data_IF_308525232695
#
_entry.id   IF_308525232695
#
_cell.length_a   1.000
_cell.length_b   1.000
_cell.length_c   1.000
_cell.angle_alpha   90.00
_cell.angle_beta   90.00
_cell.angle_gamma   90.00
#
_symmetry.space_group_name_H-M   'P 1'
#
loop_
_entity.id
_entity.type
_entity.pdbx_description
1 polymer ?
#
# COMPACT_ATOMS: atom_id res chain seq x y z
N UNK A 1 30.71 -6.35 -22.46
CA UNK A 1 29.53 -5.32 -22.70
C UNK A 1 28.95 -5.98 -21.48
N UNK A 2 28.72 -5.31 -20.19
CA UNK A 2 28.03 -5.22 -18.69
C UNK A 2 26.62 -5.85 -19.29
N UNK A 3 26.20 -6.93 -18.54
CA UNK A 3 24.67 -7.69 -18.72
C UNK A 3 23.85 -6.48 -17.90
N UNK A 4 22.32 -6.21 -18.49
CA UNK A 4 21.65 -5.63 -17.48
C UNK A 4 21.42 -6.22 -16.06
N UNK A 5 21.85 -7.54 -15.97
CA UNK A 5 22.28 -8.19 -14.71
C UNK A 5 23.01 -7.89 -13.95
N UNK A 6 24.47 -7.52 -14.46
CA UNK A 6 25.69 -6.96 -13.84
C UNK A 6 24.91 -5.67 -13.40
N UNK A 7 24.51 -4.82 -14.15
CA UNK A 7 24.02 -3.43 -13.68
C UNK A 7 23.21 -3.68 -12.29
N UNK A 8 22.66 -4.36 -12.52
CA UNK A 8 21.15 -4.50 -11.19
C UNK A 8 22.32 -4.76 -10.10
N UNK A 9 23.16 -5.64 -10.08
CA UNK A 9 23.67 -6.04 -8.69
C UNK A 9 24.76 -4.98 -8.32
N UNK A 10 25.32 -4.17 -9.34
CA UNK A 10 25.81 -3.06 -8.84
C UNK A 10 25.39 -2.07 -8.18
N UNK A 11 23.66 -1.67 -8.79
CA UNK A 11 23.33 -0.90 -8.04
C UNK A 11 22.43 -1.06 -6.48
N UNK A 12 22.59 -2.44 -6.64
CA UNK A 12 21.70 -2.76 -4.90
C UNK A 12 22.40 -2.02 -3.83
N UNK A 13 23.96 -2.05 -3.68
CA UNK A 13 24.28 -1.63 -2.50
C UNK A 13 23.17 -0.04 -1.84
N UNK A 14 23.65 0.78 -3.24
CA UNK A 14 23.00 2.07 -2.97
C UNK A 14 21.62 2.26 -2.99
N UNK A 15 20.95 0.97 -3.12
CA UNK A 15 19.36 0.73 -2.34
C UNK A 15 18.76 0.88 -1.00
N UNK A 16 19.99 0.39 -0.08
CA UNK A 16 20.02 0.27 1.43
C UNK A 16 20.15 1.78 2.53
N UNK A 17 20.22 2.79 1.67
CA UNK A 17 20.55 3.89 2.56
C UNK A 17 19.42 4.48 3.01
N UNK A 18 19.61 5.58 3.86
CA UNK A 18 18.33 6.05 4.45
C UNK A 18 18.05 6.92 3.70
N UNK A 19 18.13 7.37 2.87
CA UNK A 19 17.55 8.90 2.06
C UNK A 19 16.49 7.57 1.06
N UNK A 20 16.34 6.15 0.89
CA UNK A 20 15.68 5.48 0.29
C UNK A 20 14.53 4.77 1.39
N UNK A 21 15.02 5.27 2.47
CA UNK A 21 14.32 4.34 3.76
C UNK A 21 12.61 5.14 3.88
N UNK A 22 11.62 4.47 4.03
CA UNK A 22 10.36 4.68 4.38
C UNK A 22 9.43 3.33 5.03
N UNK A 23 8.13 4.10 5.97
CA UNK A 23 7.48 5.06 6.07
C UNK A 23 8.67 6.30 6.59
N UNK A 24 8.53 7.83 6.48
CA UNK A 24 9.28 8.96 7.09
C UNK A 24 8.21 9.72 7.83
N UNK A 25 8.97 10.06 9.07
CA UNK A 25 8.69 10.97 9.76
C UNK A 25 9.14 11.65 9.98
N UNK A 26 8.38 13.28 10.11
CA UNK A 26 8.31 14.50 10.49
C UNK A 26 8.19 14.51 11.78
N UNK A 27 10.34 14.67 12.50
CA UNK A 27 10.46 15.05 13.99
C UNK A 27 10.53 16.49 14.06
N UNK A 28 10.04 17.31 13.56
CA UNK A 28 10.66 18.48 13.70
C UNK A 28 9.58 19.33 13.44
N UNK A 29 9.53 20.22 13.79
CA UNK A 29 8.27 21.67 13.86
C UNK A 29 8.28 22.52 12.91
N UNK A 30 8.68 21.88 11.56
CA UNK A 30 8.81 22.65 10.03
C UNK A 30 7.76 22.64 9.47
N UNK A 31 7.64 23.81 8.91
CA UNK A 31 6.65 23.59 7.59
C UNK A 31 6.07 22.29 7.10
N UNK A 32 4.62 21.40 6.87
CA UNK A 32 4.70 20.28 6.20
C UNK A 32 5.22 20.49 4.89
N UNK A 33 4.64 21.46 4.16
CA UNK A 33 5.37 21.17 2.68
C UNK A 33 7.20 21.82 2.05
N UNK A 34 7.51 22.35 3.63
CA UNK A 34 8.45 22.05 3.71
C UNK A 34 9.59 21.07 3.55
N UNK A 35 8.87 20.67 5.01
CA UNK A 35 9.43 19.10 4.97
C UNK A 35 9.36 18.42 4.00
N UNK A 36 8.50 18.27 3.24
CA UNK A 36 8.33 17.63 1.78
C UNK A 36 9.18 17.49 0.77
N UNK A 37 8.80 19.09 0.90
CA UNK A 37 10.11 19.78 -0.18
C UNK A 37 11.53 18.92 -0.37
N UNK A 38 12.12 19.23 0.81
CA UNK A 38 13.05 19.31 1.62
C UNK A 38 13.28 17.32 1.61
N UNK A 39 12.61 16.14 1.62
CA UNK A 39 12.21 15.06 1.59
C UNK A 39 12.86 14.69 -0.29
N UNK A 40 12.31 15.38 -1.02
CA UNK A 40 12.15 15.11 -2.27
C UNK A 40 13.43 15.98 -2.77
N UNK A 41 13.82 17.09 -2.67
CA UNK A 41 14.85 17.82 -3.12
C UNK A 41 16.33 16.82 -2.47
N UNK A 42 15.92 16.41 -1.39
CA UNK A 42 17.25 14.83 -0.75
C UNK A 42 17.65 13.53 -1.72
N UNK A 43 16.43 13.38 -2.28
CA UNK A 43 16.01 12.09 -3.13
C UNK A 43 16.87 12.72 -4.03
N UNK A 44 16.39 13.63 -4.69
CA UNK A 44 16.91 14.44 -6.56
C UNK A 44 18.45 14.58 -6.09
N UNK A 45 18.76 15.16 -4.74
CA UNK A 45 20.14 15.56 -5.17
C UNK A 45 21.16 14.17 -4.50
N UNK A 46 20.23 13.20 -4.17
CA UNK A 46 21.17 11.95 -3.80
C UNK A 46 21.03 10.80 -5.12
N UNK A 47 20.15 10.65 -6.09
CA UNK A 47 20.15 10.24 -7.29
C UNK A 47 21.45 11.04 -8.13
N UNK A 48 21.49 11.94 -8.83
CA UNK A 48 22.12 12.84 -9.04
C UNK A 48 23.72 12.60 -8.65
N UNK A 49 24.11 12.92 -7.30
CA UNK A 49 25.29 12.40 -7.06
C UNK A 49 25.63 10.87 -7.21
N UNK A 50 24.82 10.09 -6.79
CA UNK A 50 25.28 8.98 -6.44
C UNK A 50 24.84 7.25 -7.78
N UNK A 51 23.64 7.99 -8.93
CA UNK A 51 22.97 7.13 -9.48
C UNK A 51 22.96 7.77 -10.77
N UNK A 52 23.19 8.52 -11.35
CA UNK A 52 22.82 9.24 -12.41
C UNK A 52 24.32 8.81 -13.73
N UNK A 53 25.42 8.70 -12.82
CA UNK A 53 26.72 8.04 -13.49
C UNK A 53 26.24 6.83 -13.98
N UNK A 54 25.84 6.24 -12.88
CA UNK A 54 25.66 4.27 -13.13
C UNK A 54 24.21 4.15 -13.81
N UNK A 55 23.37 4.94 -14.21
CA UNK A 55 22.26 4.58 -14.82
C UNK A 55 22.00 5.25 -16.18
N UNK A 56 21.88 6.79 -15.71
CA UNK A 56 21.85 7.69 -16.83
C UNK A 56 22.88 7.60 -18.03
N UNK A 57 24.03 7.10 -17.52
CA UNK A 57 25.56 7.73 -18.69
C UNK A 57 25.69 6.08 -18.89
N UNK A 58 24.95 5.42 -17.98
CA UNK A 58 25.89 3.79 -18.48
C UNK A 58 24.53 2.89 -19.81
N UNK A 59 23.67 3.49 -18.66
CA UNK A 59 22.51 2.50 -19.71
C UNK A 59 22.10 3.55 -21.00
N UNK A 60 22.11 2.48 -22.29
CA UNK A 60 21.72 3.27 -23.43
C UNK A 60 20.01 3.00 -23.27
N UNK A 61 19.82 4.84 -22.98
CA UNK A 61 18.26 4.67 -23.80
C UNK A 61 17.73 5.14 -25.22
N UNK A 62 16.66 4.91 -25.63
CA UNK A 62 15.93 4.61 -26.73
C UNK A 62 15.69 6.66 -26.58
N UNK A 63 16.75 7.18 -26.73
CA UNK A 63 16.69 9.30 -26.29
C UNK A 63 17.22 9.59 -26.69
N UNK A 64 17.45 10.69 -26.75
CA UNK A 64 18.42 11.67 -27.31
C UNK A 64 19.17 12.62 -25.86
N UNK A 65 18.25 12.07 -24.60
CA UNK A 65 18.32 12.81 -23.39
C UNK A 65 18.94 11.68 -22.72
N UNK A 66 20.34 12.11 -22.56
CA UNK A 66 21.33 11.24 -21.67
C UNK A 66 21.01 11.25 -20.43
N UNK A 67 19.86 12.12 -19.87
CA UNK A 67 19.68 12.41 -18.19
C UNK A 67 17.81 11.91 -18.21
N UNK A 68 17.39 10.97 -19.07
CA UNK A 68 16.15 10.95 -18.92
C UNK A 68 15.17 10.12 -17.38
N UNK A 69 16.38 9.66 -16.72
CA UNK A 69 15.70 8.80 -15.78
C UNK A 69 15.73 10.14 -14.46
N UNK A 70 16.68 10.61 -14.86
CA UNK A 70 17.08 11.97 -13.65
C UNK A 70 15.67 12.95 -13.61
N UNK A 71 15.90 13.53 -15.39
CA UNK A 71 14.76 14.20 -16.03
C UNK A 71 13.39 14.29 -15.11
N UNK A 72 12.95 12.64 -15.25
CA UNK A 72 11.43 12.37 -14.66
C UNK A 72 11.77 12.41 -13.29
N UNK A 73 12.68 12.23 -12.46
CA UNK A 73 12.53 12.52 -10.85
C UNK A 73 12.24 13.77 -10.86
N UNK A 74 13.20 14.62 -11.23
CA UNK A 74 12.88 15.80 -10.93
C UNK A 74 11.74 16.56 -11.32
N UNK A 75 10.56 16.12 -12.49
CA UNK A 75 9.70 16.65 -12.76
C UNK A 75 8.94 16.44 -11.75
N UNK A 76 8.83 14.57 -11.81
CA UNK A 76 7.97 14.40 -10.92
C UNK A 76 7.65 14.96 -9.47
N UNK A 77 9.13 15.31 -9.12
CA UNK A 77 9.12 15.82 -7.30
C UNK A 77 8.53 17.22 -7.50
N UNK A 78 9.15 17.75 -8.32
CA UNK A 78 8.87 19.50 -9.09
C UNK A 78 7.08 19.55 -8.76
N UNK A 79 6.76 18.73 -9.68
CA UNK A 79 4.59 18.61 -9.78
C UNK A 79 4.33 17.99 -8.22
N UNK A 80 4.96 17.10 -7.36
CA UNK A 80 4.64 16.98 -6.42
C UNK A 80 4.77 18.49 -5.48
N UNK A 81 5.19 18.98 -5.26
CA UNK A 81 5.67 20.34 -4.52
C UNK A 81 5.34 21.37 -4.80
N UNK A 82 4.87 21.43 -6.52
CA UNK A 82 3.43 22.68 -6.73
C UNK A 82 1.95 22.18 -6.85
N UNK A 83 2.44 20.79 -6.74
CA UNK A 83 0.32 20.10 -6.44
C UNK A 83 0.31 20.57 -5.19
N UNK A 84 0.87 20.58 -4.12
CA UNK A 84 1.06 20.72 -2.47
C UNK A 84 0.91 22.18 -2.23
N UNK A 85 1.73 23.00 -2.61
CA UNK A 85 1.52 24.54 -3.05
C UNK A 85 0.39 25.07 -3.40
N UNK A 86 -0.36 24.75 -4.26
CA UNK A 86 -1.29 25.06 -4.91
C UNK A 86 -2.82 24.58 -3.63
N UNK A 87 -2.53 23.02 -3.17
CA UNK A 87 -3.73 22.96 -2.24
C UNK A 87 -3.71 23.63 -1.28
N UNK A 88 -2.63 24.26 -0.72
CA UNK A 88 -2.53 25.24 0.08
C UNK A 88 -2.26 26.59 0.12
N UNK A 89 -2.51 26.77 -1.12
CA UNK A 89 -3.03 27.82 -1.42
C UNK A 89 -4.70 27.92 -1.78
N UNK A 90 -5.54 26.99 -1.30
CA UNK A 90 -6.79 26.53 -1.50
C UNK A 90 -7.41 26.38 -3.34
N UNK A 91 -5.93 26.26 -4.43
CA UNK A 91 -6.52 26.19 -5.41
C UNK A 91 -6.52 24.52 -5.86
N UNK A 92 -7.47 23.75 -5.23
CA UNK A 92 -7.81 22.50 -5.02
C UNK A 92 -8.13 21.86 -6.66
N UNK A 93 -8.45 22.54 -7.13
CA UNK A 93 -9.08 22.00 -8.66
C UNK A 93 -7.81 21.97 -9.31
N UNK A 94 -6.67 23.10 -9.46
CA UNK A 94 -5.47 23.31 -10.05
C UNK A 94 -4.21 21.96 -9.69
N UNK A 95 -4.42 21.82 -8.06
CA UNK A 95 -3.56 20.96 -7.70
C UNK A 95 -3.72 19.67 -8.33
N UNK A 96 -5.19 19.64 -8.23
CA UNK A 96 -5.89 18.00 -8.93
C UNK A 96 -5.17 18.02 -10.33
N UNK A 97 -5.37 18.78 -10.93
CA UNK A 97 -4.78 19.22 -12.62
C UNK A 97 -3.44 18.70 -12.75
N UNK A 98 -2.44 19.34 -11.94
CA UNK A 98 -1.34 19.47 -11.85
C UNK A 98 -1.03 17.76 -11.73
N UNK A 99 -1.29 17.55 -10.39
CA UNK A 99 -0.59 16.15 -10.40
C UNK A 99 -1.62 14.51 -10.99
N UNK A 100 -2.59 14.87 -11.77
CA UNK A 100 -3.35 14.25 -12.47
C UNK A 100 -2.30 14.32 -13.94
N UNK A 101 -2.24 15.46 -14.78
CA UNK A 101 -1.31 15.41 -15.86
C UNK A 101 0.54 14.65 -15.67
N UNK A 102 0.83 15.21 -14.39
CA UNK A 102 2.17 14.42 -14.13
C UNK A 102 2.23 12.89 -13.85
N UNK A 103 1.25 12.37 -13.65
CA UNK A 103 0.51 10.81 -13.26
C UNK A 103 0.67 10.70 -15.15
N UNK A 104 -0.22 11.31 -15.86
CA UNK A 104 -0.32 10.67 -16.95
C UNK A 104 0.67 10.64 -17.81
N UNK A 105 1.71 11.41 -17.49
CA UNK A 105 2.76 11.34 -18.60
C UNK A 105 3.75 9.80 -17.96
N UNK A 106 3.82 9.44 -16.66
CA UNK A 106 4.32 8.43 -16.25
C UNK A 106 3.82 6.96 -16.49
N UNK A 107 2.16 7.23 -16.34
CA UNK A 107 1.87 5.95 -16.37
C UNK A 107 1.55 5.44 -17.62
N UNK A 108 0.97 6.42 -18.29
CA UNK A 108 0.56 6.09 -19.85
C UNK A 108 0.99 6.05 -21.20
N UNK A 109 2.20 7.06 -20.98
CA UNK A 109 2.81 7.59 -22.13
C UNK A 109 4.08 7.15 -21.99
N UNK A 110 4.69 6.39 -20.80
CA UNK A 110 6.38 5.50 -20.61
C UNK A 110 5.68 4.42 -19.55
N UNK A 111 6.04 3.35 -20.12
CA UNK A 111 6.55 2.20 -19.34
C UNK A 111 5.25 1.40 -18.44
N UNK A 112 4.98 0.20 -18.96
CA UNK A 112 3.61 -0.71 -18.04
C UNK A 112 4.16 -0.68 -16.47
N UNK A 113 4.03 0.67 -15.74
CA UNK A 113 4.25 1.01 -14.28
C UNK A 113 3.39 0.43 -13.47
N UNK A 114 2.54 0.12 -13.93
CA UNK A 114 1.47 -1.32 -13.22
C UNK A 114 1.72 -2.62 -12.67
N UNK A 115 1.11 -3.17 -11.55
CA UNK A 115 1.45 -4.33 -11.27
C UNK A 115 0.46 -5.01 -11.26
N UNK A 116 0.68 -6.30 -11.27
CA UNK A 116 -0.90 -7.29 -11.36
C UNK A 116 -1.01 -8.24 -10.55
N UNK A 117 -1.69 -7.94 -9.74
CA UNK A 117 -2.45 -8.57 -8.29
C UNK A 117 -2.76 -10.37 -9.10
N UNK A 118 -2.42 -11.17 -8.82
CA UNK A 118 -2.98 -12.01 -8.95
C UNK A 118 -4.59 -12.90 -9.20
N UNK A 119 -5.47 -13.31 -9.96
CA UNK A 119 -6.64 -14.02 -9.14
C UNK A 119 -6.45 -14.93 -8.23
N UNK A 120 -8.05 -14.87 -7.30
CA UNK A 120 -7.20 -15.77 -6.32
C UNK A 120 -6.37 -15.56 -4.76
N UNK A 121 -5.54 -14.28 -4.90
CA UNK A 121 -5.48 -13.31 -3.88
C UNK A 121 -6.11 -13.11 -2.71
N UNK A 122 -5.23 -13.48 -1.50
CA UNK A 122 -6.05 -13.56 -0.02
C UNK A 122 -5.97 -11.73 0.60
N UNK A 123 -6.98 -11.70 0.81
CA UNK A 123 -6.77 -10.27 1.90
C UNK A 123 -7.71 -10.40 2.92
N UNK A 124 -7.87 -9.28 3.95
CA UNK A 124 -8.38 -9.46 5.05
C UNK A 124 -9.22 -8.07 5.78
N UNK A 125 -10.24 -7.65 6.17
CA UNK A 125 -10.66 -6.59 6.48
C UNK A 125 -11.01 -6.54 8.01
N UNK A 126 -11.58 -6.02 8.85
CA UNK A 126 -11.43 -5.84 10.07
C UNK A 126 -12.84 -5.05 10.51
N UNK A 127 -13.29 -4.92 11.50
CA UNK A 127 -14.44 -3.89 11.60
C UNK A 127 -14.26 -4.28 13.23
N UNK A 128 -14.78 -3.11 14.10
CA UNK A 128 -15.18 -3.21 15.40
C UNK A 128 -16.30 -3.65 15.51
N UNK A 129 -16.42 -4.46 16.71
CA UNK A 129 -17.70 -4.80 16.97
C UNK A 129 -18.67 -3.74 17.54
N UNK A 130 -19.98 -3.87 17.01
CA UNK A 130 -20.74 -3.02 17.03
C UNK A 130 -22.10 -3.69 17.74
N UNK A 131 -22.06 -4.53 18.53
CA UNK A 131 -22.73 -5.42 19.49
C UNK A 131 -24.01 -5.94 18.51
N UNK A 132 -23.61 -6.66 17.14
CA UNK A 132 -24.10 -6.88 16.44
C UNK A 132 -23.51 -8.25 15.43
N UNK A 133 -24.09 -9.23 15.03
CA UNK A 133 -23.53 -9.97 14.76
C UNK A 133 -23.46 -9.23 12.91
N UNK A 134 -22.21 -9.75 12.61
CA UNK A 134 -21.89 -8.90 11.39
C UNK A 134 -21.91 -10.19 10.44
N UNK A 135 -22.49 -9.50 8.76
CA UNK A 135 -22.47 -10.50 7.92
C UNK A 135 -21.48 -9.87 6.39
N UNK A 136 -21.28 -10.89 5.71
CA UNK A 136 -20.17 -10.24 4.88
C UNK A 136 -20.36 -9.23 4.30
N UNK A 137 -21.64 -8.81 3.57
CA UNK A 137 -22.00 -7.25 3.27
C UNK A 137 -21.31 -6.60 4.12
N UNK A 138 -21.63 -6.83 6.05
CA UNK A 138 -21.18 -5.26 6.53
C UNK A 138 -19.62 -5.45 6.37
N UNK A 139 -19.08 -6.22 6.07
CA UNK A 139 -17.32 -5.94 6.15
C UNK A 139 -17.09 -5.70 4.50
N UNK A 140 -18.03 -5.64 3.55
CA UNK A 140 -17.31 -4.59 2.49
C UNK A 140 -17.55 -3.40 2.60
N UNK A 141 -17.24 -2.07 1.83
CA UNK A 141 -16.90 -1.26 1.62
C UNK A 141 -18.53 -0.21 2.30
N UNK A 142 -18.26 0.78 3.09
CA UNK A 142 -19.41 1.35 3.58
C UNK A 142 -20.63 1.56 2.24
N UNK A 143 -22.09 1.30 2.17
CA UNK A 143 -22.85 1.58 1.53
C UNK A 143 -23.08 2.44 1.38
N UNK A 144 -23.68 3.24 -0.05
CA UNK A 144 -23.81 4.43 -0.60
C UNK A 144 -24.26 5.18 0.12
N UNK A 145 -25.97 5.02 1.03
CA UNK A 145 -26.94 5.57 1.48
C UNK A 145 -26.45 5.79 3.10
N UNK A 146 -25.14 5.08 3.57
CA UNK A 146 -24.40 5.28 4.56
C UNK A 146 -23.01 6.84 4.61
N UNK A 147 -23.24 6.75 3.16
CA UNK A 147 -21.98 7.82 2.92
C UNK A 147 -21.24 8.59 3.92
N UNK A 148 -22.22 9.23 4.94
CA UNK A 148 -21.93 10.37 5.72
C UNK A 148 -20.97 9.69 6.89
N UNK A 149 -20.81 8.42 7.01
CA UNK A 149 -19.70 7.15 8.04
C UNK A 149 -18.64 7.20 7.29
N UNK A 150 -18.18 8.12 6.01
CA UNK A 150 -17.08 7.90 5.48
C UNK A 150 -16.20 8.81 6.13
N UNK A 151 -14.84 8.13 7.11
CA UNK A 151 -14.19 9.19 7.58
C UNK A 151 -13.37 9.40 6.78
N UNK A 152 -11.96 10.46 7.03
CA UNK A 152 -11.21 10.93 6.44
C UNK A 152 -10.05 9.68 7.15
N UNK A 153 -9.55 9.17 6.35
CA UNK A 153 -8.51 8.08 5.82
C UNK A 153 -7.30 8.08 5.03
N UNK A 154 -6.20 8.15 4.97
CA UNK A 154 -4.60 8.22 4.05
C UNK A 154 -5.26 8.23 2.62
N UNK A 155 -5.93 7.51 1.95
CA UNK A 155 -6.37 6.85 0.74
C UNK A 155 -7.98 7.14 0.84
N UNK A 156 -8.11 7.64 1.09
CA UNK A 156 -9.82 8.27 0.95
C UNK A 156 -10.38 9.38 0.69
N UNK A 157 -11.58 9.94 0.21
CA UNK A 157 -12.11 11.08 -0.09
C UNK A 157 -13.66 11.06 0.40
N UNK A 158 -14.04 12.48 1.32
CA UNK A 158 -14.79 12.49 2.00
C UNK A 158 -16.37 11.94 1.42
N UNK A 159 -16.73 11.37 2.36
CA UNK A 159 -18.39 10.52 1.00
C UNK A 159 -18.54 10.13 -0.16
N UNK A 160 -17.13 9.23 -0.09
CA UNK A 160 -17.08 8.25 -1.40
C UNK A 160 -16.55 7.00 -0.77
N UNK A 161 -16.64 6.17 -0.69
CA UNK A 161 -16.90 4.67 -0.46
C UNK A 161 -15.71 3.84 -1.21
N UNK A 162 -14.68 3.43 -0.19
CA UNK A 162 -13.47 2.51 -0.64
C UNK A 162 -13.52 1.02 0.10
N UNK A 163 -13.45 0.11 -0.58
CA UNK A 163 -13.29 -1.47 -0.16
C UNK A 163 -11.64 -1.09 0.37
N UNK A 164 -11.19 -1.05 1.86
CA UNK A 164 -10.04 -1.42 2.54
C UNK A 164 -9.34 -2.73 2.67
N UNK A 165 -8.66 -3.04 2.55
CA UNK A 165 -8.13 -4.29 2.78
C UNK A 165 -6.84 -4.49 3.42
N UNK A 166 -6.03 -5.59 4.55
CA UNK A 166 -4.75 -5.71 4.83
C UNK A 166 -4.64 -6.95 3.98
N UNK A 167 -3.12 -6.95 4.19
CA UNK A 167 -2.34 -8.15 3.52
C UNK A 167 -2.59 -9.27 4.77
N UNK A 168 -2.97 -9.06 5.94
CA UNK A 168 -3.03 -10.15 7.08
C UNK A 168 -4.15 -9.48 8.39
N UNK A 169 -4.62 -10.54 9.08
CA UNK A 169 -5.39 -9.95 9.96
C UNK A 169 -4.56 -8.80 11.20
N UNK A 170 -2.95 -9.49 11.24
CA UNK A 170 -1.77 -8.36 11.91
C UNK A 170 -2.49 -7.09 11.80
N UNK A 171 -2.04 -6.88 10.24
CA UNK A 171 -1.89 -5.67 9.67
C UNK A 171 -3.23 -5.17 9.88
N UNK A 172 -4.29 -5.66 9.82
CA UNK A 172 -5.98 -5.29 9.85
C UNK A 172 -6.08 -5.04 11.53
N UNK A 173 -4.98 -5.26 12.62
CA UNK A 173 -5.32 -5.13 13.61
C UNK A 173 -4.54 -3.59 13.95
N UNK A 174 -3.20 -3.63 13.48
CA UNK A 174 -2.24 -2.13 14.19
C UNK A 174 -3.06 -1.08 13.18
N UNK A 175 -3.99 -1.34 12.21
CA UNK A 175 -4.53 0.03 11.60
C UNK A 175 -5.80 0.41 12.12
N UNK A 176 -5.80 -0.74 13.40
CA UNK A 176 -7.15 0.09 14.23
C UNK A 176 -6.06 -0.04 15.61
N UNK A 177 -5.13 0.87 15.61
CA UNK A 177 -3.76 1.10 16.63
C UNK A 177 -3.92 0.67 17.97
N UNK A 178 -3.85 -0.96 17.50
CA UNK A 178 -3.88 -2.32 18.35
C UNK A 178 -5.18 -2.34 19.22
N UNK A 179 -6.15 -2.29 18.84
CA UNK A 179 -7.53 -2.06 19.99
C UNK A 179 -7.62 -3.66 20.28
N UNK A 180 -8.54 -3.58 21.20
CA UNK A 180 -8.99 -5.04 21.86
C UNK A 180 -9.11 -5.88 20.91
N UNK A 181 -8.84 -7.34 20.36
CA UNK A 181 -8.44 -7.92 19.52
C UNK A 181 -9.91 -8.82 19.46
N UNK A 182 -10.15 -8.88 20.40
CA UNK A 182 -11.83 -9.63 20.67
C UNK A 182 -12.87 -8.83 20.39
N UNK A 183 -12.62 -7.97 20.22
CA UNK A 183 -13.81 -6.59 19.79
C UNK A 183 -13.50 -6.32 18.41
N UNK A 184 -12.61 -7.09 17.91
CA UNK A 184 -12.18 -7.14 16.26
C UNK A 184 -12.97 -8.33 15.45
N UNK A 185 -14.03 -7.96 14.75
CA UNK A 185 -14.22 -8.87 13.55
C UNK A 185 -13.50 -9.00 12.05
N UNK A 186 -13.51 -10.01 11.79
CA UNK A 186 -12.60 -10.25 10.78
C UNK A 186 -13.19 -11.02 9.11
N UNK A 187 -12.96 -10.84 7.98
CA UNK A 187 -13.18 -11.47 6.72
C UNK A 187 -12.53 -11.41 6.02
N UNK A 188 -12.50 -12.76 5.42
CA UNK A 188 -11.01 -13.20 3.76
C UNK A 188 -12.04 -12.58 3.00
N UNK A 189 -11.41 -11.77 1.92
CA UNK A 189 -12.06 -11.30 0.66
C UNK A 189 -11.23 -11.75 -0.10
N UNK A 190 -11.58 -11.83 -1.45
CA UNK A 190 -10.55 -12.78 -2.38
C UNK A 190 -10.89 -11.81 -3.49
N UNK A 191 -9.77 -11.56 -4.58
CA UNK A 191 -10.58 -11.24 -6.10
C UNK A 191 -10.66 -12.28 -7.12
N UNK A 192 -11.65 -12.05 -7.44
CA UNK A 192 -12.18 -13.42 -8.84
C UNK A 192 -11.12 -13.07 -10.18
N UNK A 193 -10.50 -11.94 -10.03
CA UNK A 193 -9.94 -11.95 -11.45
C UNK A 193 -8.95 -11.02 -11.08
N UNK A 194 -7.61 -10.91 -11.96
CA UNK A 194 -6.39 -9.89 -12.01
C UNK A 194 -6.71 -8.59 -12.00
N UNK A 195 -6.02 -8.03 -11.03
CA UNK A 195 -5.89 -6.77 -10.42
C UNK A 195 -4.98 -5.48 -10.89
N UNK A 196 -5.10 -4.60 -11.88
CA UNK A 196 -3.87 -3.87 -11.71
C UNK A 196 -4.17 -2.62 -10.94
N UNK A 197 -2.38 -2.89 -9.95
CA UNK A 197 -2.24 -1.66 -8.91
C UNK A 197 -1.10 -0.88 -9.31
N UNK A 198 -1.35 0.18 -8.83
CA UNK A 198 -0.17 1.11 -7.89
C UNK A 198 0.11 0.12 -7.15
N UNK A 199 1.56 -0.13 -6.93
CA UNK A 199 2.68 -0.34 -5.40
C UNK A 199 3.35 0.60 -5.47
N UNK A 200 3.03 1.26 -3.88
CA UNK A 200 4.05 1.66 -3.35
C UNK A 200 4.77 0.90 -2.09
N UNK A 201 5.87 0.80 -2.46
CA UNK A 201 6.77 -0.17 -1.28
C UNK A 201 7.70 0.22 -0.83
N UNK A 202 8.13 -0.66 0.27
CA UNK A 202 9.19 -0.48 0.52
C UNK A 202 10.46 -0.52 -0.03
N UNK A 203 11.97 0.03 -0.03
CA UNK A 203 12.57 -0.68 -0.64
C UNK A 203 13.19 -1.91 -0.11
N UNK A 204 13.32 -2.41 0.69
CA UNK A 204 13.75 -3.66 1.45
C UNK A 204 13.15 -4.70 0.32
N UNK A 205 11.63 -4.38 0.56
CA UNK A 205 10.34 -5.27 0.12
C UNK A 205 10.77 -5.26 -1.48
N UNK A 206 11.31 -4.25 -2.26
CA UNK A 206 10.79 -4.06 -3.50
C UNK A 206 12.25 -4.66 -4.03
N UNK A 207 13.38 -4.88 -3.08
CA UNK A 207 14.61 -5.50 -3.58
C UNK A 207 14.39 -6.90 -3.78
N UNK A 208 13.94 -7.07 -2.56
CA UNK A 208 13.36 -9.27 -2.25
C UNK A 208 12.10 -9.80 -3.28
N UNK A 209 11.86 -8.52 -3.74
CA UNK A 209 10.71 -8.73 -4.87
C UNK A 209 11.48 -8.87 -5.93
N UNK A 210 12.48 -8.06 -5.90
CA UNK A 210 13.04 -7.82 -7.30
C UNK A 210 14.27 -9.11 -7.48
N UNK A 211 14.84 -9.40 -6.99
CA UNK A 211 15.68 -10.69 -6.55
C UNK A 211 15.21 -11.86 -7.64
N UNK A 212 13.54 -11.80 -7.12
CA UNK A 212 12.99 -13.40 -7.30
C UNK A 212 12.52 -13.12 -8.72
N UNK A 213 12.04 -12.15 -9.23
CA UNK A 213 12.29 -11.76 -10.83
C UNK A 213 13.13 -12.41 -11.74
N UNK A 214 12.53 -12.64 -12.75
CA UNK A 214 13.74 -13.29 -14.16
C UNK A 214 14.62 -12.05 -14.26
N UNK A 215 15.76 -12.57 -14.54
CA UNK A 215 17.26 -11.52 -13.97
C UNK A 215 16.70 -10.53 -15.43
N UNK A 216 16.47 -10.43 -16.66
CA UNK A 216 15.92 -9.58 -17.58
C UNK A 216 15.32 -8.35 -17.41
N UNK A 217 14.49 -8.10 -16.24
CA UNK A 217 13.65 -7.74 -15.83
C UNK A 217 13.86 -6.57 -14.54
N UNK A 218 14.82 -7.31 -13.60
CA UNK A 218 15.36 -6.84 -13.01
C UNK A 218 15.82 -4.95 -13.02
N UNK A 219 16.33 -4.76 -13.86
CA UNK A 219 16.93 -3.50 -13.65
C UNK A 219 15.34 -2.91 -14.55
N UNK A 220 14.61 -3.14 -15.73
CA UNK A 220 13.94 -2.14 -15.97
C UNK A 220 12.36 -2.02 -14.66
N UNK A 221 12.79 -2.99 -13.43
CA UNK A 221 11.68 -2.74 -12.66
C UNK A 221 12.37 -1.83 -11.78
N UNK A 222 13.78 -1.88 -11.55
CA UNK A 222 14.76 -1.20 -10.75
C UNK A 222 14.29 0.71 -10.94
N UNK A 223 14.39 0.67 -12.27
CA UNK A 223 14.33 2.45 -13.24
C UNK A 223 12.96 2.92 -12.67
N UNK A 224 12.25 1.81 -12.81
CA UNK A 224 10.46 2.41 -12.78
C UNK A 224 10.28 2.38 -11.65
N UNK A 225 10.65 1.79 -10.33
CA UNK A 225 10.73 2.46 -8.96
C UNK A 225 11.17 3.37 -8.40
N UNK A 226 12.80 3.43 -8.82
CA UNK A 226 13.46 5.01 -9.03
C UNK A 226 12.38 5.97 -9.66
N UNK A 227 11.82 6.36 -10.69
CA UNK A 227 11.40 7.19 -11.36
C UNK A 227 9.59 7.49 -10.50
N UNK A 228 9.26 6.40 -10.27
CA UNK A 228 8.12 6.30 -8.74
C UNK A 228 8.36 7.15 -7.28
N UNK A 229 9.74 6.63 -7.20
CA UNK A 229 9.87 6.81 -5.39
C UNK A 229 9.50 8.31 -5.20
N UNK A 230 9.35 9.47 -5.71
CA UNK A 230 8.96 10.60 -5.55
C UNK A 230 8.11 10.46 -4.50
N UNK A 231 6.77 9.84 -5.48
CA UNK A 231 5.44 9.80 -5.26
C UNK A 231 5.51 8.65 -4.17
N UNK A 232 6.39 7.87 -4.14
CA UNK A 232 6.19 6.98 -2.66
C UNK A 232 6.96 7.42 -1.11
N UNK A 233 7.78 8.74 -1.50
CA UNK A 233 8.32 9.73 -0.13
C UNK A 233 6.48 10.16 0.55
N UNK A 234 5.85 11.01 -0.74
CA UNK A 234 4.85 11.65 -0.41
C UNK A 234 3.92 10.88 0.12
N UNK A 235 3.85 9.62 -0.16
CA UNK A 235 2.36 8.68 -0.16
C UNK A 235 2.89 7.89 1.15
N UNK A 236 3.82 7.74 2.17
CA UNK A 236 4.69 7.37 2.68
C UNK A 236 4.84 7.75 4.32
N UNK A 237 4.29 9.07 4.26
CA UNK A 237 4.46 9.89 5.57
C UNK A 237 3.56 9.87 6.47
N UNK A 238 4.23 9.57 7.91
CA UNK A 238 3.51 9.59 9.08
C UNK A 238 2.85 10.53 9.04
N UNK A 239 1.39 10.23 9.90
CA UNK A 239 0.92 11.35 9.78
C UNK A 239 1.30 11.77 12.07
N UNK A 240 1.59 12.83 11.82
CA UNK A 240 2.27 13.84 13.07
C UNK A 240 1.07 14.35 13.62
N UNK A 241 0.32 14.44 13.54
CA UNK A 241 -1.40 14.87 14.44
C UNK A 241 -2.75 13.76 14.51
N UNK A 242 -2.44 12.57 14.86
CA UNK A 242 -3.18 11.17 14.77
C UNK A 242 -4.89 12.28 14.81
N UNK A 243 -4.82 12.75 16.12
CA UNK A 243 -6.26 13.35 16.37
C UNK A 243 -6.87 14.70 15.23
N UNK A 244 -6.03 14.89 14.35
CA UNK A 244 -6.41 16.38 13.56
C UNK A 244 -7.25 15.88 12.71
N UNK A 245 -8.20 17.20 12.23
CA UNK A 245 -9.54 16.71 11.32
C UNK A 245 -8.72 17.28 10.09
N UNK A 246 -7.70 17.70 10.00
CA UNK A 246 -6.55 17.77 8.60
C UNK A 246 -5.27 17.11 9.20
N UNK A 247 -4.95 16.68 7.92
CA UNK A 247 -3.72 15.67 8.06
C UNK A 247 -3.29 16.11 6.53
N UNK A 248 -1.80 16.96 6.98
CA UNK A 248 -1.27 17.65 5.41
C UNK A 248 -0.67 16.13 4.25
N UNK A 249 -0.30 15.07 5.36
CA UNK A 249 0.31 14.26 5.16
C UNK A 249 -0.93 13.27 4.30
N UNK A 250 -2.17 13.47 3.77
CA UNK A 250 -3.29 12.76 3.32
C UNK A 250 -3.16 13.06 1.99
N UNK A 251 -2.96 14.38 1.48
CA UNK A 251 -2.70 15.18 0.24
C UNK A 251 -2.64 14.75 -0.79
N UNK A 252 -1.09 13.96 -0.89
CA UNK A 252 -0.70 13.28 -2.25
C UNK A 252 -2.09 12.32 -2.13
N UNK A 253 -1.75 11.23 -0.82
CA UNK A 253 -2.73 10.35 -1.03
C UNK A 253 -3.89 9.96 -1.54
N UNK A 254 -4.54 11.43 -1.54
CA UNK A 254 -5.73 11.64 -1.53
C UNK A 254 -6.20 12.04 -2.72
N UNK A 255 -5.70 12.39 -3.63
CA UNK A 255 -5.07 13.06 -4.87
C UNK A 255 -5.21 11.60 -5.87
N UNK A 256 -4.35 10.92 -5.11
CA UNK A 256 -4.16 9.58 -6.23
C UNK A 256 -4.99 8.95 -6.33
N UNK A 257 -5.83 8.58 -5.14
CA UNK A 257 -7.33 7.86 -4.80
C UNK A 257 -8.23 8.28 -5.79
N UNK A 258 -8.02 10.05 -5.89
CA UNK A 258 -8.68 10.27 -6.86
C UNK A 258 -8.56 9.79 -8.26
N UNK A 259 -7.70 10.13 -8.52
CA UNK A 259 -6.66 9.80 -9.66
C UNK A 259 -7.32 8.21 -10.29
N UNK A 260 -6.58 7.26 -9.60
CA UNK A 260 -7.58 5.72 -9.31
C UNK A 260 -8.92 5.86 -9.84
N UNK A 261 -9.75 6.41 -9.36
CA UNK A 261 -11.32 5.89 -9.00
C UNK A 261 -11.72 6.32 -10.12
N UNK A 262 -11.01 7.15 -11.16
CA UNK A 262 -11.34 7.34 -12.48
C UNK A 262 -11.01 7.06 -13.88
N UNK A 263 -9.51 6.62 -13.25
CA UNK A 263 -9.01 5.42 -14.14
C UNK A 263 -9.52 4.46 -14.46
N UNK A 264 -10.04 3.50 -15.87
CA UNK A 264 -10.89 2.40 -16.07
C UNK A 264 -9.39 1.34 -16.26
N UNK A 265 -8.27 1.43 -15.95
CA UNK A 265 -6.96 0.42 -16.13
C UNK A 265 -6.59 0.14 -15.18
N UNK A 266 -6.62 1.12 -13.81
CA UNK A 266 -5.93 0.98 -12.22
C UNK A 266 -7.27 0.87 -11.53
N UNK A 267 -7.39 -0.41 -11.06
CA UNK A 267 -8.39 -1.58 -10.00
C UNK A 267 -8.23 -0.71 -8.56
N UNK A 268 -6.78 -0.31 -8.35
CA UNK A 268 -6.27 -0.12 -6.88
C UNK A 268 -5.04 -0.05 -6.48
N UNK A 269 -4.79 0.36 -5.29
CA UNK A 269 -3.61 0.55 -4.73
C UNK A 269 -3.08 -0.21 -3.53
N UNK A 270 -1.52 -0.70 -3.73
CA UNK A 270 -1.03 -1.39 -2.80
C UNK A 270 -0.21 -0.43 -2.02
N UNK A 271 -0.22 -0.44 -0.70
CA UNK A 271 0.62 0.73 0.14
C UNK A 271 1.32 0.12 1.53
N UNK A 272 2.37 -0.01 1.72
CA UNK A 272 2.87 -0.10 3.10
C UNK A 272 2.33 0.80 4.49
N UNK A 273 1.61 0.07 5.21
CA UNK A 273 1.40 0.17 6.59
C UNK A 273 1.95 1.24 7.67
N UNK A 274 1.55 2.53 7.57
CA UNK A 274 2.54 3.63 8.73
C UNK A 274 2.60 3.47 10.36
N UNK A 275 1.28 2.21 10.26
CA UNK A 275 1.33 1.73 11.74
C UNK A 275 2.43 0.79 11.99
N UNK A 276 2.60 0.11 11.49
CA UNK A 276 3.79 -1.00 12.27
C UNK A 276 5.49 -0.55 12.39
N UNK A 277 5.71 -1.02 13.50
CA UNK A 277 6.72 -1.12 13.25
C UNK A 277 7.73 -2.98 12.65
N UNK A 278 8.05 -2.01 11.58
CA UNK A 278 8.89 -2.89 10.77
C UNK A 278 10.63 -3.47 11.35
N UNK A 279 10.66 -3.08 12.65
CA UNK A 279 11.34 -4.09 12.81
C UNK A 279 11.22 -5.27 13.93
N UNK A 280 10.13 -4.86 13.88
CA UNK A 280 9.32 -6.49 14.56
C UNK A 280 8.75 -7.50 13.79
N UNK A 281 9.12 -7.23 12.34
CA UNK A 281 8.73 -8.50 11.71
C UNK A 281 9.35 -9.11 10.92
N UNK A 282 9.31 -10.16 11.01
CA UNK A 282 10.85 -11.39 10.42
C UNK A 282 9.98 -11.86 9.15
N UNK A 283 10.27 -11.92 8.23
CA UNK A 283 9.45 -12.56 6.78
C UNK A 283 8.36 -12.19 6.28
N UNK A 284 7.66 -11.24 7.18
CA UNK A 284 6.46 -10.68 7.16
C UNK A 284 5.84 -9.38 6.52
N UNK A 285 5.47 -9.69 5.71
CA UNK A 285 4.41 -8.25 4.98
C UNK A 285 3.79 -7.17 5.37
N UNK A 286 3.68 -5.69 5.26
CA UNK A 286 2.81 -5.47 6.03
C UNK A 286 1.85 -4.32 5.50
N UNK A 287 1.34 -4.87 4.22
CA UNK A 287 0.78 -3.86 3.52
C UNK A 287 -0.90 -4.01 3.43
N UNK A 288 -1.66 -2.46 2.93
CA UNK A 288 -2.62 -2.29 2.61
C UNK A 288 -3.06 -1.91 1.67
N UNK A 289 -4.43 -2.38 0.87
CA UNK A 289 -4.82 -2.47 -0.33
C UNK A 289 -6.15 -1.59 -0.15
N UNK A 290 -6.52 -0.26 -1.09
CA UNK A 290 -7.51 0.25 -1.71
C UNK A 290 -8.22 -0.10 -2.61
N UNK A 291 -9.19 -0.12 -2.97
CA UNK A 291 -9.95 -0.13 -4.12
C UNK A 291 -10.97 0.48 -3.90
N UNK A 292 -10.99 1.94 -4.96
CA UNK A 292 -12.07 2.68 -4.95
C UNK A 292 -13.36 2.25 -5.57
N UNK A 293 -14.16 3.15 -5.28
CA UNK A 293 -15.76 2.45 -5.81
C UNK A 293 -15.74 3.27 -7.45
N UNK A 294 -15.94 2.16 -8.37
CA UNK A 294 -15.95 2.87 -9.90
C UNK A 294 -17.26 3.14 -10.24
N UNK A 295 -18.35 3.13 -9.53
CA UNK A 295 -20.04 3.48 -10.19
C UNK A 295 -20.43 3.43 -9.18
N UNK A 296 -20.87 4.61 -8.75
CA UNK A 296 -22.04 4.80 -8.07
C UNK A 296 -23.42 5.04 -7.86
N UNK A 297 -24.38 4.35 -7.08
CA UNK A 297 -25.75 4.10 -6.69
C UNK A 297 -26.09 5.10 -5.87
N UNK A 298 -27.59 5.03 -5.61
CA UNK A 298 -28.37 5.73 -4.88
C UNK A 298 -28.18 4.85 -3.01
N UNK A 299 -28.29 3.18 -3.17
CA UNK A 299 -28.08 2.51 -2.02
C UNK A 299 -27.57 1.47 -2.63
N UNK A 300 -27.08 0.42 -1.46
CA UNK A 300 -26.26 -0.28 -1.56
C UNK A 300 -24.14 -0.66 -1.67
N UNK A 301 -24.12 -1.46 -2.77
CA UNK A 301 -22.49 -1.35 -3.17
C UNK A 301 -22.39 -1.29 -4.56
N UNK A 302 -21.21 -0.78 -4.61
CA UNK A 302 -20.17 -0.79 -6.30
C UNK A 302 -20.53 -2.08 -6.59
N UNK A 303 -21.37 -2.25 -7.86
CA UNK A 303 -21.29 -3.74 -8.68
C UNK A 303 -19.82 -4.07 -9.27
N UNK A 304 -19.27 -2.93 -9.39
CA UNK A 304 -17.49 -3.46 -10.41
C UNK A 304 -17.03 -4.05 -8.73
N UNK A 305 -16.94 -3.54 -7.87
CA UNK A 305 -16.39 -4.47 -6.46
C UNK A 305 -16.81 -5.68 -6.11
N UNK A 306 -18.58 -5.88 -6.58
CA UNK A 306 -18.92 -6.85 -6.23
C UNK A 306 -18.63 -7.57 -7.27
N UNK A 307 -18.69 -7.76 -8.39
CA UNK A 307 -17.83 -8.24 -9.47
C UNK A 307 -16.71 -8.59 -9.09
N UNK A 308 -16.03 -7.82 -8.31
CA UNK A 308 -14.37 -8.16 -8.63
C UNK A 308 -14.22 -9.19 -7.44
N UNK A 309 -15.00 -8.92 -5.97
CA UNK A 309 -14.60 -9.45 -4.79
C UNK A 309 -15.71 -10.68 -4.25
N UNK A 310 -14.88 -11.46 -3.66
CA UNK A 310 -15.59 -12.22 -2.80
C UNK A 310 -15.74 -12.32 -1.47
N UNK A 311 -16.26 -12.43 -0.85
CA UNK A 311 -16.22 -12.36 0.57
C UNK A 311 -16.00 -13.84 2.08
N UNK A 312 -16.21 -14.04 2.62
CA UNK A 312 -16.08 -14.87 3.70
C UNK A 312 -17.05 -14.31 4.58
N UNK A 313 -18.09 -15.40 5.64
CA UNK A 313 -18.78 -14.89 6.42
C UNK A 313 -17.93 -14.69 7.33
N UNK A 314 -17.89 -12.95 8.28
CA UNK A 314 -16.74 -13.13 9.30
C UNK A 314 -16.71 -14.20 10.09
N UNK A 315 -15.46 -13.47 11.23
CA UNK A 315 -15.69 -14.05 12.75
C UNK A 315 -15.07 -13.56 13.76
N UNK A 316 -14.74 -13.43 14.50
CA UNK A 316 -13.99 -13.22 15.88
C UNK A 316 -13.16 -14.12 16.30
N UNK A 317 -12.32 -13.66 17.27
CA UNK A 317 -11.00 -14.43 18.20
C UNK A 317 -11.82 -15.00 19.09
N UNK A 318 -12.79 -14.59 19.32
CA UNK A 318 -13.97 -15.28 20.66
C UNK A 318 -14.37 -16.58 19.67
N UNK A 319 -15.20 -15.90 18.70
CA UNK A 319 -16.16 -17.28 18.21
C UNK A 319 -15.08 -18.52 17.57
N UNK A 320 -13.78 -17.91 17.11
CA UNK A 320 -12.82 -19.16 16.96
C UNK A 320 -12.62 -20.34 17.91
N UNK A 321 -12.48 -19.38 18.97
CA UNK A 321 -12.03 -20.09 20.60
C UNK A 321 -13.56 -20.85 21.17
N UNK A 322 -14.57 -20.73 20.81
CA UNK A 322 -15.57 -21.74 21.02
C UNK A 322 -15.71 -22.48 20.28
N UNK A 323 -15.47 -21.91 18.74
CA UNK A 323 -15.81 -23.25 17.69
C UNK A 323 -14.86 -23.92 17.97
N UNK A 324 -13.49 -23.93 17.57
CA UNK A 324 -12.38 -24.61 18.26
C UNK A 324 -11.81 -24.59 19.27
N UNK A 325 -12.16 -25.49 20.06
CA UNK A 325 -11.54 -25.89 21.85
C UNK A 325 -10.13 -25.37 21.35
N UNK A 326 -9.68 -24.58 22.48
CA UNK A 326 -8.43 -24.07 22.78
C UNK A 326 -7.04 -24.62 22.30
N UNK A 327 -7.86 -26.10 22.97
CA UNK A 327 -6.68 -27.37 23.57
C UNK A 327 -6.46 -28.44 22.20
N UNK A 328 -7.02 -27.87 21.01
CA UNK A 328 -6.95 -28.42 19.67
C UNK A 328 -5.58 -28.54 19.00
N UNK A 329 -4.04 -29.19 19.33
CA UNK A 329 -2.97 -29.38 18.66
C UNK A 329 -2.94 -29.58 17.35
N UNK A 330 -4.13 -29.93 16.65
CA UNK A 330 -4.01 -30.57 15.31
C UNK A 330 -4.58 -29.77 14.28
N UNK A 331 -5.03 -28.51 14.13
CA UNK A 331 -5.17 -27.78 12.82
C UNK A 331 -3.63 -28.15 12.38
N UNK A 332 -3.13 -28.89 11.41
CA UNK A 332 -2.23 -29.36 10.52
C UNK A 332 -1.30 -28.31 10.38
N UNK A 333 -0.36 -27.74 11.56
CA UNK A 333 0.26 -26.98 11.24
C UNK A 333 1.49 -27.31 9.77
N UNK A 334 1.24 -27.36 8.85
CA UNK A 334 1.91 -27.31 7.72
C UNK A 334 3.50 -28.38 8.22
N UNK A 335 4.11 -28.91 8.47
CA UNK A 335 5.16 -29.52 8.81
C UNK A 335 6.69 -28.51 8.03
N UNK A 336 6.55 -27.47 7.24
CA UNK A 336 7.36 -26.80 6.89
C UNK A 336 7.30 -25.81 7.56
N UNK A 337 8.65 -25.49 8.36
CA UNK A 337 8.52 -24.24 9.22
C UNK A 337 8.42 -22.99 8.23
N UNK A 338 7.03 -22.49 8.85
CA UNK A 338 6.86 -21.40 8.59
C UNK A 338 8.13 -20.26 8.96
N UNK A 339 8.47 -19.19 7.83
CA UNK A 339 9.88 -18.25 8.43
C UNK A 339 9.15 -17.21 8.73
N UNK A 340 7.97 -16.76 9.12
CA UNK A 340 7.40 -15.79 9.10
C UNK A 340 7.24 -15.72 10.64
N UNK A 341 7.62 -14.42 11.34
CA UNK A 341 7.83 -13.85 12.95
C UNK A 341 7.12 -13.03 12.99
N UNK A 342 6.42 -12.74 14.10
CA UNK A 342 6.57 -11.06 14.65
C UNK A 342 7.00 -11.31 16.28
N UNK A 343 6.86 -10.13 16.46
CA UNK A 343 7.20 -9.54 18.23
C UNK A 343 6.22 -8.53 18.49
N UNK A 344 5.56 -9.26 19.41
CA UNK A 344 4.55 -8.47 20.09
C UNK A 344 5.07 -7.94 21.62
N UNK A 345 6.01 -8.67 22.10
CA UNK A 345 6.54 -8.63 23.27
C UNK A 345 8.30 -8.53 23.08
N UNK A 346 8.72 -7.41 23.42
CA UNK A 346 10.31 -6.70 23.08
C UNK A 346 10.78 -8.12 23.53
N UNK A 347 11.72 -8.71 22.50
CA UNK A 347 12.69 -9.52 22.67
C UNK A 347 11.80 -11.15 22.14
N UNK A 348 10.61 -11.46 22.11
CA UNK A 348 10.09 -12.31 22.16
C UNK A 348 9.59 -12.42 20.89
N UNK A 349 10.21 -13.42 20.16
CA UNK A 349 9.66 -14.02 18.80
C UNK A 349 8.50 -14.67 18.55
N UNK A 350 7.59 -14.27 18.08
CA UNK A 350 6.48 -15.65 18.06
C UNK A 350 6.09 -15.93 16.72
N UNK A 351 6.33 -17.02 16.37
CA UNK A 351 5.62 -17.48 14.75
C UNK A 351 4.52 -17.38 14.39
N UNK A 352 4.14 -16.72 13.26
CA UNK A 352 2.89 -16.01 12.78
C UNK A 352 2.00 -16.98 12.76
N UNK A 353 2.08 -18.29 12.06
CA UNK A 353 0.98 -19.05 12.31
C UNK A 353 0.08 -19.73 13.54
N UNK A 354 1.24 -19.39 14.45
CA UNK A 354 0.94 -19.91 15.71
C UNK A 354 0.37 -19.03 16.70
N UNK A 355 0.56 -17.39 16.37
CA UNK A 355 -0.59 -16.59 16.70
C UNK A 355 -1.85 -16.45 16.35
N UNK A 356 -2.74 -15.80 17.44
CA UNK A 356 -4.11 -15.58 16.93
C UNK A 356 -4.67 -15.18 15.77
N UNK A 357 -3.39 -14.36 15.20
CA UNK A 357 -3.66 -13.68 13.82
C UNK A 357 -3.59 -14.26 12.51
N UNK A 358 -2.33 -15.88 12.93
CA UNK A 358 -2.12 -16.98 12.11
C UNK A 358 -3.54 -17.72 11.97
N UNK A 359 -3.86 -18.15 13.31
CA UNK A 359 -5.34 -19.30 13.67
C UNK A 359 -6.62 -18.88 12.83
N UNK A 360 -6.68 -17.27 12.69
CA UNK A 360 -8.01 -16.68 12.45
C UNK A 360 -8.01 -16.97 10.62
N UNK A 361 -6.71 -16.33 10.21
CA UNK A 361 -6.30 -16.39 8.93
C UNK A 361 -6.79 -17.91 8.35
N UNK A 362 -5.94 -19.28 9.45
CA UNK A 362 -6.02 -20.18 9.09
C UNK A 362 -7.64 -20.76 9.02
N UNK A 363 -8.42 -20.22 9.88
CA UNK A 363 -9.72 -20.92 9.67
C UNK A 363 -11.02 -19.91 8.77
N UNK A 364 -10.11 -18.52 8.32
CA UNK A 364 -11.02 -18.40 7.32
C UNK A 364 -10.73 -18.18 5.89
N UNK A 365 -9.38 -19.47 5.91
CA UNK A 365 -8.78 -19.56 4.61
C UNK A 365 -9.57 -20.70 4.21
N UNK A 366 -9.93 -21.73 5.01
CA UNK A 366 -11.02 -22.62 4.82
C UNK A 366 -12.11 -22.59 4.44
N UNK A 367 -13.18 -21.27 5.13
CA UNK A 367 -14.28 -20.88 4.46
C UNK A 367 -14.63 -20.62 3.14
N UNK A 368 -16.02 -20.93 3.02
CA UNK A 368 -16.52 -20.72 1.59
C UNK A 368 -16.21 -18.90 1.24
N UNK A 369 -15.76 -18.34 0.35
CA UNK A 369 -16.05 -17.32 -0.22
C UNK A 369 -17.04 -16.70 -1.15
N UNK A 370 -17.65 -15.97 -1.03
CA UNK A 370 -19.42 -15.56 -2.42
C UNK A 370 -18.86 -14.47 -1.95
N UNK A 371 -19.68 -13.39 -3.37
CA UNK A 371 -20.59 -12.52 -3.66
C UNK A 371 -21.39 -12.08 -2.57
N UNK A 372 -21.11 -11.09 -1.97
CA UNK A 372 -22.18 -10.28 -1.29
C UNK A 372 -23.86 -10.21 -1.95
#
# INVERSE_FOLDING_TARGET
>A
MTTNNDIYNNLKPYLKIKELQIPLEQVTDIYFPDFLSNALDNYVAYYNKELLQQIDYEIAFNTDDNSIVFSKIVNLSNSIKETIDLFYNGNIFEATDNFNKSLDSIFFNEIQTLSTIKEDTNFYRARKNENKHFTKSDLFHIRFEQRHTVSTNRYSVPGFPALYLGDSTYVCWEEFDRYRLRDLWYSRIVNVRELKVIKIQRTEDFINETDLIVQVYQLPHLLRYLILFPLTIACSIKVKYTNGNFKPEYIIPQLLLQYISKNKTIDGLMFPSTKVDYSKLFDVLAYNYVFPVKSISKKGYCKFLIDTFHVSEPTSLELEEIIYNPSIPNLMISKSPDKKHIELINMVRSQYVTTSFGRIEQSLRRRKVEKI
#
